data_IF_918698541504
#
_entry.id   IF_918698541504
#
_cell.length_a   1.000
_cell.length_b   1.000
_cell.length_c   1.000
_cell.angle_alpha   90.00
_cell.angle_beta   90.00
_cell.angle_gamma   90.00
#
_symmetry.space_group_name_H-M   'P 1'
#
loop_
_entity.id
_entity.type
_entity.pdbx_description
1 polymer ?
#
# COMPACT_ATOMS: atom_id res chain seq x y z
N UNK A 1 -14.89 -3.38 -13.42
CA UNK A 1 -15.54 -4.17 -12.36
C UNK A 1 -16.79 -3.85 -12.07
N UNK A 2 -17.85 -5.40 -10.99
CA UNK A 2 -18.95 -4.46 -10.49
C UNK A 2 -18.39 -3.61 -8.95
N UNK A 3 -19.45 -2.64 -8.54
CA UNK A 3 -19.73 -1.95 -7.32
C UNK A 3 -19.82 -3.11 -6.64
N UNK A 4 -19.00 -2.86 -5.51
CA UNK A 4 -19.00 -4.15 -4.01
C UNK A 4 -19.34 -3.65 -3.15
N UNK A 5 -20.20 -4.45 -2.38
CA UNK A 5 -21.38 -3.88 -1.07
C UNK A 5 -21.09 -4.70 -0.18
N UNK A 6 -20.12 -4.70 1.06
CA UNK A 6 -19.77 -5.36 2.45
C UNK A 6 -20.80 -5.33 3.54
N UNK A 7 -21.26 -5.84 3.61
CA UNK A 7 -22.81 -6.18 4.79
C UNK A 7 -22.25 -7.06 5.87
N UNK A 8 -22.83 -6.47 7.41
CA UNK A 8 -22.60 -7.37 8.00
C UNK A 8 -24.03 -8.15 8.80
N UNK A 9 -23.87 -8.99 8.51
CA UNK A 9 -25.33 -9.10 8.94
C UNK A 9 -25.35 -10.14 10.38
N UNK A 10 -26.15 -9.59 11.56
CA UNK A 10 -26.12 -10.92 12.68
C UNK A 10 -27.64 -11.36 12.46
N UNK A 11 -27.51 -13.14 12.70
CA UNK A 11 -28.96 -13.86 12.45
C UNK A 11 -28.72 -14.77 13.33
N UNK A 12 -28.89 -16.19 13.86
CA UNK A 12 -28.20 -16.79 14.79
C UNK A 12 -28.44 -18.39 13.49
N UNK A 13 -28.74 -18.11 12.66
CA UNK A 13 -29.49 -18.99 11.21
C UNK A 13 -28.24 -18.43 10.11
N UNK A 14 -27.72 -17.61 9.97
CA UNK A 14 -27.06 -17.04 8.57
C UNK A 14 -25.87 -18.46 7.91
N UNK A 15 -25.89 -19.16 8.64
CA UNK A 15 -25.28 -20.53 8.06
C UNK A 15 -26.12 -21.62 7.61
N UNK A 16 -27.62 -21.60 7.81
CA UNK A 16 -28.56 -22.62 7.31
C UNK A 16 -28.50 -22.24 5.67
N UNK A 17 -28.38 -23.21 4.93
CA UNK A 17 -28.59 -23.88 3.33
C UNK A 17 -29.86 -23.45 2.84
N UNK A 18 -30.78 -22.55 3.82
CA UNK A 18 -32.54 -22.35 3.19
C UNK A 18 -31.72 -21.11 2.88
N UNK A 19 -31.02 -20.58 3.38
CA UNK A 19 -30.37 -18.96 3.32
C UNK A 19 -29.18 -18.66 1.71
N UNK A 20 -28.95 -19.90 1.47
CA UNK A 20 -28.11 -19.77 -0.10
C UNK A 20 -28.97 -18.98 -1.05
N UNK A 21 -30.64 -19.46 -1.35
CA UNK A 21 -31.21 -18.55 -2.84
C UNK A 21 -30.91 -16.94 -2.53
N UNK A 22 -31.03 -16.62 -0.89
CA UNK A 22 -30.75 -14.99 -0.86
C UNK A 22 -29.24 -14.72 -0.75
N UNK A 23 -28.02 -15.50 -0.65
CA UNK A 23 -26.64 -15.13 -0.45
C UNK A 23 -26.79 -15.10 -2.18
N UNK A 24 -26.66 -15.90 -2.83
CA UNK A 24 -26.86 -15.60 -4.15
C UNK A 24 -27.24 -14.47 -4.60
N UNK A 25 -28.81 -14.54 -4.68
CA UNK A 25 -29.34 -13.09 -4.96
C UNK A 25 -28.49 -11.87 -4.64
N UNK A 26 -28.20 -11.62 -3.45
CA UNK A 26 -27.17 -10.68 -2.45
C UNK A 26 -26.11 -10.50 -3.74
N UNK A 27 -25.26 -11.96 -3.85
CA UNK A 27 -23.92 -11.73 -5.01
C UNK A 27 -24.16 -10.87 -6.28
N UNK A 28 -25.05 -11.70 -6.85
CA UNK A 28 -25.45 -11.13 -8.46
C UNK A 28 -25.66 -9.39 -8.30
N UNK A 29 -26.06 -8.60 -7.17
CA UNK A 29 -26.13 -7.66 -7.40
C UNK A 29 -24.64 -6.66 -6.79
N UNK A 30 -24.05 -7.42 -6.33
CA UNK A 30 -22.24 -7.42 -5.52
C UNK A 30 -22.81 -7.07 -4.27
N UNK A 31 -23.39 -7.76 -3.38
CA UNK A 31 -23.77 -7.36 -2.03
C UNK A 31 -23.25 -8.89 -1.69
N UNK A 32 -21.88 -8.46 -0.61
CA UNK A 32 -21.04 -9.52 -0.35
C UNK A 32 -21.63 -9.56 1.60
N UNK A 33 -22.11 -10.37 1.89
CA UNK A 33 -23.01 -10.41 3.26
C UNK A 33 -21.58 -11.48 4.03
N UNK A 34 -21.11 -10.86 5.25
CA UNK A 34 -20.88 -11.45 6.49
C UNK A 34 -21.30 -12.10 7.56
N UNK A 35 -22.09 -12.63 7.81
CA UNK A 35 -22.88 -13.38 8.96
C UNK A 35 -22.42 -14.24 9.89
N UNK A 36 -23.14 -13.62 11.26
CA UNK A 36 -22.64 -13.68 12.61
C UNK A 36 -23.52 -14.36 13.35
N UNK A 37 -23.39 -15.18 14.21
CA UNK A 37 -24.42 -16.50 14.69
C UNK A 37 -24.67 -15.20 16.26
N UNK A 38 -24.06 -14.30 16.30
CA UNK A 38 -24.31 -13.30 17.68
C UNK A 38 -24.04 -11.72 17.91
N UNK A 39 -24.67 -11.45 18.85
CA UNK A 39 -24.50 -9.76 19.14
C UNK A 39 -23.21 -9.58 19.10
N UNK A 40 -22.45 -10.61 20.03
CA UNK A 40 -21.53 -9.67 20.37
C UNK A 40 -19.85 -9.97 19.50
N UNK A 41 -20.32 -11.37 18.49
CA UNK A 41 -19.41 -11.45 17.47
C UNK A 41 -19.53 -10.72 16.75
N UNK A 42 -21.01 -10.19 15.99
CA UNK A 42 -20.86 -9.33 15.35
C UNK A 42 -20.43 -8.09 15.25
N UNK A 43 -20.56 -7.55 16.83
CA UNK A 43 -20.23 -6.12 17.28
C UNK A 43 -18.70 -5.87 17.20
N UNK A 44 -18.32 -6.97 17.49
CA UNK A 44 -16.22 -7.56 17.83
C UNK A 44 -16.01 -7.00 16.97
N UNK A 45 -16.22 -7.72 15.67
CA UNK A 45 -16.61 -7.98 14.26
C UNK A 45 -16.29 -6.16 13.50
N UNK A 46 -17.76 -5.88 13.39
CA UNK A 46 -17.78 -4.11 13.37
C UNK A 46 -16.92 -3.30 13.59
N UNK A 47 -16.29 -3.37 15.27
CA UNK A 47 -15.47 -2.43 15.63
C UNK A 47 -14.15 -2.56 15.67
N UNK A 48 -14.05 -3.83 14.96
CA UNK A 48 -12.18 -3.87 14.45
C UNK A 48 -12.38 -3.41 13.06
N UNK A 49 -13.09 -3.65 12.01
CA UNK A 49 -12.86 -3.52 10.63
C UNK A 49 -14.46 -1.84 10.44
N UNK A 50 -14.62 -1.05 11.07
CA UNK A 50 -15.80 -0.41 10.77
C UNK A 50 -15.57 0.37 9.36
N UNK A 51 -14.33 0.35 8.84
CA UNK A 51 -14.31 0.62 7.23
C UNK A 51 -14.34 0.01 6.18
N UNK A 52 -14.81 -1.33 6.72
CA UNK A 52 -15.15 -2.32 5.59
C UNK A 52 -16.36 -2.43 5.55
N UNK A 53 -17.20 -2.62 6.32
CA UNK A 53 -18.83 -2.41 6.61
C UNK A 53 -19.69 -1.93 5.93
N UNK A 54 -20.39 -1.62 4.63
CA UNK A 54 -21.26 -0.17 4.46
C UNK A 54 -22.23 -0.21 5.28
N UNK A 55 -23.21 -1.15 5.64
CA UNK A 55 -24.46 -1.32 5.84
C UNK A 55 -24.63 -2.76 6.85
N UNK A 56 -25.56 -2.52 8.14
CA UNK A 56 -25.85 -3.53 9.40
C UNK A 56 -26.94 -4.50 8.65
N UNK A 57 -26.87 -5.66 8.66
CA UNK A 57 -28.41 -6.47 8.31
C UNK A 57 -28.42 -6.72 9.77
N UNK A 58 -29.54 -6.65 10.71
CA UNK A 58 -30.01 -7.55 11.94
C UNK A 58 -31.18 -8.72 11.59
N UNK A 59 -31.45 -9.49 12.02
CA UNK A 59 -32.61 -10.36 12.31
C UNK A 59 -33.15 -9.57 13.63
N UNK A 60 -34.54 -9.80 13.74
CA UNK A 60 -35.35 -9.02 14.75
C UNK A 60 -35.07 -9.77 15.82
N UNK A 61 -34.69 -11.47 16.05
CA UNK A 61 -34.31 -11.60 16.86
C UNK A 61 -32.95 -12.61 16.65
N UNK A 62 -32.01 -12.09 17.76
CA UNK A 62 -30.87 -13.35 17.60
C UNK A 62 -30.54 -13.28 18.55
N UNK A 63 -29.37 -13.79 19.34
CA UNK A 63 -28.91 -14.60 20.20
C UNK A 63 -28.01 -13.40 20.74
N UNK A 64 -27.83 -13.12 21.99
CA UNK A 64 -26.68 -12.32 22.90
C UNK A 64 -25.08 -12.91 22.87
N UNK A 65 -25.27 -13.97 23.25
CA UNK A 65 -23.80 -14.59 23.45
C UNK A 65 -24.11 -16.45 22.48
N UNK A 66 -22.84 -16.67 23.04
CA UNK A 66 -22.72 -18.21 22.03
C UNK A 66 -23.49 -19.06 23.46
N UNK A 67 -23.74 -18.93 24.47
CA UNK A 67 -23.89 -19.24 25.66
C UNK A 67 -25.63 -19.36 25.76
N UNK A 68 -26.16 -18.09 25.24
CA UNK A 68 -27.38 -17.77 24.86
C UNK A 68 -28.53 -19.01 24.57
N UNK A 69 -29.35 -19.48 25.37
CA UNK A 69 -30.40 -20.77 24.85
C UNK A 69 -31.69 -20.57 24.08
N UNK A 70 -31.84 -19.15 23.80
CA UNK A 70 -33.28 -18.25 23.41
C UNK A 70 -32.42 -17.41 23.14
N UNK A 71 -33.40 -16.96 22.36
CA UNK A 71 -33.90 -15.42 20.93
C UNK A 71 -34.65 -14.51 21.68
N UNK A 72 -34.35 -13.05 21.75
CA UNK A 72 -34.95 -12.14 22.81
C UNK A 72 -34.65 -10.62 22.43
N UNK A 73 -36.11 -10.50 22.01
CA UNK A 73 -36.34 -9.03 21.23
C UNK A 73 -35.53 -7.87 21.81
N UNK A 74 -35.15 -8.15 23.34
CA UNK A 74 -34.32 -6.98 23.80
C UNK A 74 -32.84 -6.73 23.02
N UNK A 75 -32.78 -8.10 22.00
CA UNK A 75 -31.57 -8.13 21.40
C UNK A 75 -31.19 -7.01 20.26
N UNK A 76 -32.70 -6.83 19.50
CA UNK A 76 -33.01 -5.83 18.44
C UNK A 76 -32.15 -4.39 19.21
N UNK A 77 -32.93 -4.17 20.34
CA UNK A 77 -33.06 -3.00 21.15
C UNK A 77 -31.50 -2.54 21.94
N UNK A 78 -30.92 -3.26 21.52
CA UNK A 78 -29.32 -3.36 22.35
C UNK A 78 -28.50 -3.15 20.94
N UNK A 79 -28.71 -3.48 20.01
CA UNK A 79 -27.98 -3.33 18.91
C UNK A 79 -28.39 -1.99 18.07
N UNK A 80 -29.74 -1.72 18.05
CA UNK A 80 -29.61 -0.01 18.37
C UNK A 80 -28.98 0.72 18.79
N UNK A 81 -28.99 0.51 19.89
CA UNK A 81 -28.59 1.15 20.98
C UNK A 81 -26.89 1.12 20.54
N UNK A 82 -26.08 0.12 19.93
CA UNK A 82 -24.99 -0.21 20.34
C UNK A 82 -24.37 0.71 18.73
N UNK A 83 -25.28 0.52 17.93
CA UNK A 83 -25.11 1.10 16.29
C UNK A 83 -25.11 3.01 16.79
N UNK A 84 -26.37 3.67 17.50
CA UNK A 84 -26.15 4.83 17.38
C UNK A 84 -24.97 5.38 18.69
N UNK A 85 -24.60 4.69 19.50
CA UNK A 85 -22.79 4.96 20.15
C UNK A 85 -21.82 4.91 19.23
N UNK A 86 -22.10 3.80 18.15
CA UNK A 86 -20.89 4.35 16.77
C UNK A 86 -20.95 5.28 16.19
N UNK A 87 -21.67 6.29 16.01
CA UNK A 87 -22.20 7.17 15.23
C UNK A 87 -20.70 8.16 15.38
N UNK A 88 -20.58 8.64 16.53
CA UNK A 88 -19.13 9.15 16.85
C UNK A 88 -17.89 9.07 15.84
N UNK A 89 -17.85 7.66 15.42
CA UNK A 89 -16.55 6.61 14.87
C UNK A 89 -17.50 6.66 13.36
N UNK A 90 -18.51 6.20 13.08
CA UNK A 90 -19.31 6.35 11.50
C UNK A 90 -20.47 5.71 11.87
N UNK A 91 -21.56 6.69 10.82
CA UNK A 91 -22.64 6.16 11.02
C UNK A 91 -23.12 5.07 9.64
N UNK A 92 -23.78 4.27 10.14
CA UNK A 92 -24.01 3.18 9.77
C UNK A 92 -25.40 2.99 9.42
N UNK A 93 -25.66 3.24 8.30
CA UNK A 93 -27.35 2.51 7.76
C UNK A 93 -27.55 0.88 8.24
N UNK A 94 -28.53 0.93 8.87
CA UNK A 94 -29.10 -0.40 8.87
C UNK A 94 -30.53 -0.79 9.02
N UNK A 95 -30.91 -2.59 8.52
CA UNK A 95 -32.38 -2.78 8.04
C UNK A 95 -32.37 -4.19 8.95
N UNK A 96 -33.49 -4.44 9.26
CA UNK A 96 -33.87 -5.50 10.06
C UNK A 96 -34.64 -6.71 9.14
N UNK A 97 -34.10 -7.69 9.16
CA UNK A 97 -34.85 -8.68 8.37
C UNK A 97 -35.55 -9.95 8.70
N UNK A 98 -36.60 -10.14 9.16
CA UNK A 98 -37.39 -11.42 10.04
C UNK A 98 -38.51 -11.69 9.32
N UNK A 99 -38.71 -13.06 9.62
CA UNK A 99 -39.70 -14.43 9.13
C UNK A 99 -40.91 -14.50 10.08
N UNK A 100 -40.79 -13.46 11.36
CA UNK A 100 -41.76 -13.81 12.07
C UNK A 100 -42.72 -12.27 12.19
N UNK A 101 -44.45 -12.79 11.75
CA UNK A 101 -45.28 -11.99 11.81
C UNK A 101 -45.65 -11.12 13.07
N UNK A 102 -45.10 -11.29 14.08
CA UNK A 102 -44.99 -10.21 15.07
C UNK A 102 -44.06 -8.60 15.08
N UNK A 103 -43.14 -9.02 13.97
CA UNK A 103 -42.45 -8.00 13.26
C UNK A 103 -42.89 -7.41 11.94
N UNK A 104 -43.26 -8.39 11.01
CA UNK A 104 -43.24 -8.09 9.44
C UNK A 104 -44.91 -7.75 9.56
N UNK A 105 -45.97 -8.21 10.65
CA UNK A 105 -47.34 -7.91 9.84
C UNK A 105 -48.02 -6.81 11.05
N UNK A 106 -47.38 -7.46 12.46
CA UNK A 106 -48.20 -6.70 13.41
C UNK A 106 -47.37 -5.24 13.85
N UNK A 107 -47.65 -4.63 14.41
CA UNK A 107 -46.91 -2.80 14.56
C UNK A 107 -45.69 -3.35 16.14
N UNK A 108 -44.51 -3.36 15.43
CA UNK A 108 -43.84 -3.46 17.01
C UNK A 108 -43.10 -2.18 17.38
N UNK A 109 -43.29 -2.19 18.72
CA UNK A 109 -42.97 -0.52 19.71
C UNK A 109 -41.47 0.03 19.29
N UNK A 110 -40.97 -1.56 19.16
CA UNK A 110 -39.33 -1.21 19.12
C UNK A 110 -39.00 -0.47 17.73
N UNK A 111 -39.52 -1.17 16.51
CA UNK A 111 -39.53 -0.47 15.17
C UNK A 111 -40.50 0.72 15.21
N UNK A 112 -41.72 0.86 15.13
CA UNK A 112 -41.96 2.43 15.34
C UNK A 112 -41.02 3.28 16.47
N UNK A 113 -40.50 3.16 17.41
CA UNK A 113 -40.17 3.99 18.45
C UNK A 113 -38.52 4.66 17.53
N UNK A 114 -38.12 4.02 16.58
CA UNK A 114 -37.10 4.35 15.73
C UNK A 114 -36.91 4.14 14.26
N UNK A 115 -38.62 4.39 13.94
CA UNK A 115 -38.79 4.39 12.33
C UNK A 115 -38.07 3.47 11.38
N UNK A 116 -37.85 2.39 12.04
CA UNK A 116 -37.40 0.99 10.76
C UNK A 116 -38.43 0.19 10.37
N UNK A 117 -38.30 0.05 9.25
CA UNK A 117 -38.77 -0.75 8.38
C UNK A 117 -38.19 -2.23 8.53
N UNK A 118 -39.24 -3.28 8.42
CA UNK A 118 -38.98 -4.71 8.78
C UNK A 118 -39.19 -5.21 7.78
N UNK A 119 -38.25 -6.09 6.60
CA UNK A 119 -38.52 -6.47 5.56
C UNK A 119 -38.62 -8.01 6.10
N UNK A 120 -39.88 -8.55 5.58
CA UNK A 120 -40.03 -10.17 5.66
C UNK A 120 -39.38 -11.01 4.96
N UNK A 121 -38.60 -12.16 5.51
CA UNK A 121 -37.92 -13.39 5.05
C UNK A 121 -38.86 -13.98 3.80
N UNK A 122 -39.85 -14.12 4.12
CA UNK A 122 -40.53 -15.10 3.58
C UNK A 122 -41.30 -14.09 2.31
N UNK A 123 -41.10 -13.33 1.79
CA UNK A 123 -41.49 -12.46 0.70
C UNK A 123 -40.48 -12.00 -0.39
N UNK A 124 -40.21 -13.10 -1.39
CA UNK A 124 -39.52 -12.99 -2.23
C UNK A 124 -39.42 -10.65 -2.95
N UNK A 125 -40.63 -10.10 -2.87
CA UNK A 125 -40.78 -9.14 -3.42
C UNK A 125 -39.97 -8.62 -2.39
N UNK A 126 -39.94 -8.49 -1.25
CA UNK A 126 -39.68 -7.46 0.15
C UNK A 126 -38.16 -7.68 0.33
N UNK A 127 -37.48 -8.91 0.05
CA UNK A 127 -36.19 -9.31 -0.14
C UNK A 127 -35.69 -8.49 -1.00
N UNK A 128 -36.25 -8.79 -2.22
CA UNK A 128 -35.53 -7.74 -3.17
C UNK A 128 -35.34 -5.99 -2.89
N UNK A 129 -36.27 -5.85 -2.17
CA UNK A 129 -36.61 -4.31 -2.18
C UNK A 129 -35.44 -4.08 -1.21
N UNK A 130 -34.94 -5.19 -0.16
CA UNK A 130 -34.33 -5.46 0.80
C UNK A 130 -32.50 -5.14 0.33
N UNK A 131 -32.51 -5.69 -0.52
CA UNK A 131 -31.10 -5.71 -1.42
C UNK A 131 -30.84 -4.73 -2.27
N UNK A 132 -32.09 -3.54 -2.77
CA UNK A 132 -32.21 -2.23 -3.67
C UNK A 132 -32.12 -1.20 -2.40
N UNK A 133 -32.55 -1.31 -1.29
CA UNK A 133 -32.75 -0.47 -0.01
C UNK A 133 -31.17 -0.02 0.68
N UNK A 134 -30.56 -1.48 0.51
CA UNK A 134 -29.30 -2.02 0.92
C UNK A 134 -27.94 -1.17 -0.19
N UNK A 135 -28.12 -1.19 -1.19
CA UNK A 135 -27.41 -0.45 -2.37
C UNK A 135 -27.77 0.78 -2.03
N UNK A 136 -28.66 1.62 -1.82
CA UNK A 136 -29.11 2.79 -1.78
C UNK A 136 -28.46 3.59 -0.79
N UNK A 137 -28.60 3.10 0.44
CA UNK A 137 -28.67 3.65 1.68
C UNK A 137 -26.52 3.36 1.57
N UNK A 138 -26.21 2.28 1.33
CA UNK A 138 -24.62 2.33 0.74
C UNK A 138 -23.83 3.31 -0.17
N UNK A 139 -24.81 3.27 -0.94
CA UNK A 139 -23.97 4.27 -2.15
C UNK A 139 -24.30 5.96 -1.37
N UNK A 140 -24.88 6.09 -0.84
CA UNK A 140 -25.32 7.66 0.06
C UNK A 140 -24.59 8.07 0.84
N UNK A 141 -23.12 6.73 1.44
CA UNK A 141 -22.29 7.05 2.12
C UNK A 141 -20.70 6.99 1.13
N UNK A 142 -20.21 8.22 2.09
CA UNK A 142 -18.90 8.88 1.36
C UNK A 142 -17.96 7.94 0.96
N UNK A 143 -17.63 7.15 1.93
CA UNK A 143 -16.45 5.97 2.10
C UNK A 143 -16.37 5.35 0.77
N UNK A 144 -18.27 4.78 1.41
CA UNK A 144 -18.33 3.82 0.08
C UNK A 144 -18.56 4.19 -0.82
N UNK A 145 -18.58 5.39 -1.79
CA UNK A 145 -18.56 6.32 -3.00
C UNK A 145 -16.89 6.06 -2.91
N UNK A 146 -16.14 6.74 -2.32
CA UNK A 146 -14.81 6.64 -2.40
C UNK A 146 -13.81 5.17 -3.20
N UNK A 147 -14.25 4.45 -2.45
CA UNK A 147 -13.63 2.65 -2.23
C UNK A 147 -14.38 2.78 -3.96
N UNK A 148 -15.57 2.62 -4.32
CA UNK A 148 -15.80 2.70 -5.96
C UNK A 148 -15.14 3.67 -6.59
N UNK A 149 -14.99 4.78 -6.19
CA UNK A 149 -14.38 5.77 -7.27
C UNK A 149 -12.76 5.34 -7.25
N UNK A 150 -12.30 4.74 -6.38
CA UNK A 150 -10.83 4.17 -5.92
C UNK A 150 -10.59 3.13 -6.15
N UNK A 151 -11.85 1.99 -6.70
CA UNK A 151 -11.83 0.71 -6.42
C UNK A 151 -10.53 -0.57 -7.14
N UNK A 152 -9.91 0.09 -7.86
CA UNK A 152 -8.59 -0.53 -7.97
C UNK A 152 -7.58 -0.25 -7.07
N UNK A 153 -7.31 0.74 -6.36
CA UNK A 153 -6.37 0.67 -5.11
C UNK A 153 -6.60 -0.27 -4.12
N UNK A 154 -8.39 -0.09 -3.76
CA UNK A 154 -9.15 -0.40 -2.61
C UNK A 154 -8.93 -2.11 -2.87
N UNK A 155 -9.12 -2.46 -4.03
CA UNK A 155 -8.79 -3.89 -4.42
C UNK A 155 -7.29 -4.31 -3.83
N UNK A 156 -5.78 -3.73 -4.33
CA UNK A 156 -4.88 -4.20 -4.01
C UNK A 156 -4.55 -3.94 -2.96
N UNK A 157 -5.38 -2.89 -2.01
CA UNK A 157 -5.11 -2.73 -0.46
C UNK A 157 -5.53 -4.31 0.62
N UNK A 158 -6.69 -4.86 0.07
CA UNK A 158 -6.40 -6.10 0.84
C UNK A 158 -5.57 -7.08 1.24
N UNK A 159 -4.12 -6.44 0.15
CA UNK A 159 -2.98 -7.68 0.71
C UNK A 159 -2.26 -6.74 1.36
N UNK A 160 -2.97 -5.30 2.11
CA UNK A 160 -1.88 -4.53 3.22
C UNK A 160 -2.49 -4.76 4.07
N UNK A 161 -1.85 -4.24 5.46
CA UNK A 161 -2.21 -3.91 6.64
C UNK A 161 -3.15 -3.28 6.35
N UNK A 162 -4.84 -3.08 7.27
CA UNK A 162 -6.40 -2.75 7.38
C UNK A 162 -5.54 -1.25 7.99
N UNK A 163 -4.52 -0.85 8.38
CA UNK A 163 -3.78 1.02 8.92
C UNK A 163 -3.68 1.52 7.19
N UNK A 164 -2.61 0.85 6.59
CA UNK A 164 -2.90 1.28 5.26
C UNK A 164 -4.15 1.97 4.21
N UNK A 165 -5.14 0.29 4.47
CA UNK A 165 -6.33 1.25 3.77
C UNK A 165 -7.15 2.46 4.75
N UNK A 166 -7.27 1.92 6.12
CA UNK A 166 -7.47 3.14 6.36
C UNK A 166 -6.71 4.52 6.17
N UNK A 167 -5.55 4.72 6.18
CA UNK A 167 -4.69 5.70 6.12
C UNK A 167 -5.27 6.56 4.72
N UNK A 168 -5.38 6.18 3.60
CA UNK A 168 -5.77 6.17 2.12
C UNK A 168 -7.18 6.87 2.59
N UNK A 169 -7.95 5.72 2.46
CA UNK A 169 -9.28 6.25 3.14
C UNK A 169 -9.63 7.24 3.32
N UNK A 170 -9.02 7.92 4.43
CA UNK A 170 -8.78 8.83 5.68
C UNK A 170 -7.97 10.38 4.63
N UNK A 171 -7.77 10.33 3.60
CA UNK A 171 -6.81 11.39 2.97
C UNK A 171 -7.80 11.60 2.00
N UNK A 172 -8.41 10.10 1.37
CA UNK A 172 -9.19 10.67 0.35
C UNK A 172 -10.53 11.07 0.30
N UNK A 173 -10.96 10.96 1.42
CA UNK A 173 -12.26 11.46 2.49
C UNK A 173 -11.98 12.96 2.21
N UNK A 174 -10.59 13.48 2.79
CA UNK A 174 -10.04 15.00 2.61
C UNK A 174 -10.00 15.40 1.75
N UNK A 175 -9.51 14.93 0.16
CA UNK A 175 -10.26 15.34 -1.35
C UNK A 175 -11.46 15.76 -1.18
N UNK A 176 -12.21 14.62 -1.07
CA UNK A 176 -13.54 14.76 -1.63
C UNK A 176 -14.27 15.90 -0.63
N UNK A 177 -13.90 16.20 0.54
CA UNK A 177 -14.53 17.09 1.23
C UNK A 177 -14.19 18.68 0.81
N UNK A 178 -13.02 18.57 0.33
CA UNK A 178 -12.32 19.95 0.22
C UNK A 178 -11.79 20.45 1.74
N UNK A 179 -11.40 19.34 2.55
CA UNK A 179 -11.00 19.90 4.05
C UNK A 179 -9.74 20.06 3.41
N UNK A 180 -9.24 21.87 4.59
CA UNK A 180 -8.33 22.51 4.16
C UNK A 180 -7.66 22.74 5.69
N UNK A 181 -7.41 21.59 6.73
CA UNK A 181 -7.51 21.14 8.27
C UNK A 181 -7.02 19.59 8.24
N UNK A 182 -5.40 19.60 7.64
CA UNK A 182 -5.21 17.63 8.03
C UNK A 182 -4.57 18.36 9.04
N UNK A 183 -3.60 17.36 9.75
CA UNK A 183 -2.25 16.90 9.93
C UNK A 183 -1.64 16.26 9.22
N UNK A 184 -1.06 17.49 8.39
CA UNK A 184 -0.17 16.79 7.19
C UNK A 184 0.71 15.94 7.75
N UNK A 185 1.73 16.40 9.32
CA UNK A 185 3.13 15.73 9.46
C UNK A 185 2.69 14.22 10.05
N UNK A 186 1.36 13.91 10.70
CA UNK A 186 0.89 12.49 10.66
C UNK A 186 0.93 11.80 9.60
N UNK A 187 0.22 12.48 8.49
CA UNK A 187 -0.02 11.83 7.17
C UNK A 187 1.13 11.40 6.68
N UNK A 188 2.15 12.24 6.42
CA UNK A 188 3.30 12.34 5.77
C UNK A 188 4.21 11.07 6.33
N UNK A 189 4.61 10.98 7.64
CA UNK A 189 4.51 9.78 8.63
C UNK A 189 4.34 8.47 8.12
N UNK A 190 2.93 8.90 7.86
CA UNK A 190 1.90 7.26 7.43
C UNK A 190 2.40 7.10 6.12
N UNK A 191 2.57 7.95 4.99
CA UNK A 191 2.77 7.77 3.26
C UNK A 191 4.30 6.87 3.75
N UNK A 192 5.37 7.91 4.29
CA UNK A 192 6.49 7.16 4.50
C UNK A 192 6.75 5.31 4.83
N UNK A 193 5.27 5.10 5.94
CA UNK A 193 5.24 3.71 6.67
C UNK A 193 4.97 2.88 5.53
N UNK A 194 3.60 3.42 4.15
CA UNK A 194 3.69 2.82 3.99
C UNK A 194 4.55 2.20 2.54
N UNK A 195 5.15 3.61 1.94
CA UNK A 195 6.41 3.05 1.31
C UNK A 195 7.41 1.70 2.05
N UNK A 196 7.72 1.77 3.32
CA UNK A 196 8.60 0.95 3.98
C UNK A 196 7.91 -0.04 3.64
N UNK A 197 7.03 -0.68 3.91
CA UNK A 197 6.08 -1.82 3.20
C UNK A 197 6.16 -2.36 2.14
N UNK A 198 6.14 -1.51 0.89
CA UNK A 198 6.43 -1.94 -0.28
C UNK A 198 8.12 -2.02 -0.09
N UNK A 199 9.16 -1.57 0.00
CA UNK A 199 10.30 -2.45 0.23
C UNK A 199 10.57 -3.17 1.04
N UNK A 200 9.59 -3.47 2.64
CA UNK A 200 10.29 -4.75 2.61
C UNK A 200 9.49 -6.06 1.81
N UNK A 201 8.16 -5.82 1.62
CA UNK A 201 7.50 -6.70 0.04
C UNK A 201 8.95 -6.87 -1.36
N UNK A 202 9.11 -6.11 -1.41
CA UNK A 202 10.02 -6.45 -2.28
C UNK A 202 11.48 -6.72 -2.00
N UNK A 203 11.89 -6.54 -0.30
CA UNK A 203 13.13 -7.39 -0.33
C UNK A 203 12.68 -8.67 0.24
N UNK A 204 11.17 -9.45 0.56
CA UNK A 204 11.01 -10.60 0.58
C UNK A 204 10.60 -11.54 -0.86
N UNK A 205 10.21 -10.96 -1.93
CA UNK A 205 10.63 -11.21 -3.00
C UNK A 205 11.78 -11.45 -3.76
N UNK A 206 13.14 -10.78 -3.34
CA UNK A 206 14.42 -10.79 -3.57
C UNK A 206 14.63 -9.63 -4.54
N UNK A 207 13.83 -8.60 -4.57
CA UNK A 207 13.72 -7.68 -5.20
C UNK A 207 14.56 -6.19 -4.82
N UNK A 208 14.60 -6.31 -4.03
CA UNK A 208 15.51 -5.44 -2.95
C UNK A 208 16.66 -5.96 -2.41
N UNK A 209 18.03 -5.74 -2.36
CA UNK A 209 18.89 -6.17 -1.54
C UNK A 209 18.77 -6.00 0.27
N UNK A 210 18.96 -7.63 0.71
CA UNK A 210 18.93 -7.50 2.22
C UNK A 210 19.40 -6.22 2.61
N UNK A 211 20.47 -5.52 2.80
CA UNK A 211 21.42 -4.39 3.15
C UNK A 211 20.83 -2.89 3.51
N UNK A 212 19.94 -3.32 2.00
CA UNK A 212 18.78 -2.19 2.46
C UNK A 212 17.39 -2.33 3.32
N UNK A 213 17.55 -3.74 4.09
CA UNK A 213 16.68 -3.69 5.45
C UNK A 213 17.67 -4.28 6.53
N UNK A 214 17.48 -3.16 7.58
CA UNK A 214 18.93 -3.27 8.49
C UNK A 214 17.59 -3.94 9.93
N UNK A 215 18.37 -4.92 10.77
CA UNK A 215 17.94 -4.81 12.39
C UNK A 215 16.77 -5.62 11.75
N UNK A 216 17.11 -6.95 11.26
CA UNK A 216 16.12 -8.30 11.19
C UNK A 216 14.96 -7.98 10.48
N UNK A 217 15.20 -7.03 9.24
CA UNK A 217 13.55 -7.01 8.86
C UNK A 217 12.81 -5.56 9.03
N UNK A 218 13.10 -4.84 10.41
CA UNK A 218 12.54 -3.76 11.24
C UNK A 218 12.65 -2.46 10.59
N UNK A 219 14.13 -1.70 10.25
CA UNK A 219 14.36 -0.74 9.33
C UNK A 219 14.57 -0.91 8.34
N UNK A 220 13.93 0.07 7.03
CA UNK A 220 14.29 0.25 5.83
C UNK A 220 15.10 1.36 5.96
N UNK A 221 16.03 1.69 4.81
CA UNK A 221 17.26 2.45 4.60
C UNK A 221 16.08 3.13 2.96
N UNK A 222 15.42 3.40 3.00
CA UNK A 222 14.43 3.72 1.88
C UNK A 222 15.14 4.70 1.34
N UNK A 223 16.60 5.71 1.18
CA UNK A 223 17.13 6.30 0.22
C UNK A 223 17.59 5.15 -0.47
N UNK A 224 18.28 4.35 0.20
CA UNK A 224 19.10 3.44 -0.04
C UNK A 224 18.51 2.27 -1.61
N UNK A 225 17.62 2.09 -0.85
CA UNK A 225 16.49 1.49 -1.32
C UNK A 225 15.67 1.88 -2.59
N UNK A 226 15.23 2.96 -2.53
CA UNK A 226 14.86 3.63 -3.86
C UNK A 226 16.15 3.60 -4.91
N UNK A 227 17.48 4.06 -4.48
CA UNK A 227 18.62 4.11 -5.63
C UNK A 227 18.73 2.62 -5.87
N UNK A 228 18.70 1.32 -5.02
CA UNK A 228 19.01 0.48 -5.84
C UNK A 228 17.75 0.02 -6.71
N UNK A 229 16.83 -0.18 -6.77
CA UNK A 229 15.59 -0.85 -7.45
C UNK A 229 15.34 0.27 -8.33
N UNK A 230 16.31 1.28 -8.41
CA UNK A 230 15.98 2.21 -9.94
C UNK A 230 17.04 1.83 -10.69
N UNK A 231 18.49 0.98 -9.77
CA UNK A 231 19.25 0.68 -10.65
C UNK A 231 20.18 1.45 -10.68
N UNK A 232 20.43 1.78 -9.60
CA UNK A 232 21.95 2.69 -8.94
C UNK A 232 22.72 2.44 -8.12
N UNK A 233 23.73 2.69 -7.83
CA UNK A 233 24.18 2.32 -7.00
C UNK A 233 24.02 3.43 -5.82
N UNK A 234 24.11 2.88 -4.81
CA UNK A 234 23.78 2.75 -3.69
C UNK A 234 24.82 3.91 -2.88
N UNK A 235 24.86 4.66 -1.71
CA UNK A 235 25.54 5.56 -1.53
C UNK A 235 26.49 5.17 -0.34
N UNK A 236 25.87 4.56 0.30
CA UNK A 236 26.25 3.82 2.10
C UNK A 236 26.76 2.44 1.95
N UNK A 237 25.76 1.65 1.20
CA UNK A 237 25.85 0.10 1.43
C UNK A 237 26.62 -0.23 0.26
N UNK A 238 26.76 0.33 -0.62
CA UNK A 238 27.92 -0.34 -1.61
C UNK A 238 27.59 -1.76 -2.16
N UNK A 239 26.32 -1.63 -2.41
CA UNK A 239 25.26 -2.47 -3.80
C UNK A 239 24.80 -1.73 -4.86
N UNK A 240 24.70 -2.32 -5.81
CA UNK A 240 23.62 -1.98 -6.73
C UNK A 240 22.25 -3.45 -7.51
N UNK A 241 21.86 -2.78 -7.95
CA UNK A 241 21.09 -4.22 -9.49
C UNK A 241 21.11 -3.96 -10.60
N UNK A 242 21.37 -4.93 -11.31
CA UNK A 242 21.91 -5.16 -12.59
C UNK A 242 20.57 -4.60 -13.49
N UNK A 243 19.70 -4.55 -12.92
CA UNK A 243 18.41 -4.11 -13.37
C UNK A 243 17.94 -3.38 -12.95
N UNK A 244 17.12 -2.82 -13.67
CA UNK A 244 16.19 -1.11 -13.38
C UNK A 244 14.47 -1.49 -13.09
N UNK A 245 14.42 -2.31 -11.61
CA UNK A 245 12.84 -2.34 -11.45
C UNK A 245 12.28 -1.42 -11.81
N UNK A 246 12.39 -0.60 -10.91
CA UNK A 246 11.88 1.02 -11.13
C UNK A 246 11.52 1.67 -12.28
N UNK A 247 10.70 1.98 -13.01
CA UNK A 247 10.43 2.84 -14.45
C UNK A 247 11.17 4.24 -13.68
N UNK A 248 11.28 5.00 -14.85
CA UNK A 248 11.61 6.75 -14.42
C UNK A 248 10.93 7.12 -13.36
N UNK A 249 9.66 7.11 -14.04
CA UNK A 249 8.47 7.81 -13.42
C UNK A 249 8.39 7.03 -11.81
N UNK A 250 8.28 5.91 -11.67
CA UNK A 250 8.14 5.41 -10.20
C UNK A 250 9.58 5.77 -9.58
N UNK A 251 10.44 5.67 -9.55
CA UNK A 251 11.73 6.02 -9.58
C UNK A 251 11.53 7.56 -8.40
N UNK A 252 11.51 8.45 -9.47
CA UNK A 252 10.75 9.99 -9.51
C UNK A 252 10.11 10.03 -8.19
N UNK A 253 8.73 9.26 -8.48
CA UNK A 253 7.79 9.55 -7.42
C UNK A 253 8.15 9.04 -5.95
N UNK A 254 9.00 7.90 -6.08
CA UNK A 254 9.19 7.45 -4.59
C UNK A 254 10.23 8.20 -3.78
N UNK A 255 11.21 8.83 -4.67
CA UNK A 255 12.84 9.97 -4.24
C UNK A 255 11.58 11.36 -4.00
N UNK A 256 10.82 11.59 -4.89
CA UNK A 256 9.84 12.80 -4.30
C UNK A 256 9.45 12.70 -2.69
N UNK A 257 8.52 11.57 -3.03
CA UNK A 257 7.72 11.30 -1.69
C UNK A 257 8.48 10.95 -0.33
N UNK A 258 10.02 10.40 -0.64
CA UNK A 258 11.24 10.28 0.46
C UNK A 258 11.72 11.59 1.03
N UNK A 259 11.89 12.57 0.37
CA UNK A 259 12.36 13.33 -0.03
C UNK A 259 11.58 14.61 1.06
N UNK A 260 10.13 15.12 0.10
CA UNK A 260 9.35 15.66 0.64
C UNK A 260 9.14 15.09 2.50
N UNK A 261 8.64 14.33 2.27
CA UNK A 261 8.32 13.71 3.59
C UNK A 261 9.46 13.78 4.81
N UNK A 262 10.45 13.35 4.42
CA UNK A 262 11.29 13.37 5.43
C UNK A 262 12.27 14.74 5.96
N UNK A 263 11.78 15.79 4.85
CA UNK A 263 11.72 17.13 5.39
C UNK A 263 11.13 17.84 5.99
N UNK A 264 9.96 17.41 5.94
CA UNK A 264 8.52 17.70 6.92
C UNK A 264 8.20 16.66 8.09
N UNK A 265 8.81 15.78 8.40
CA UNK A 265 8.84 14.89 9.59
C UNK A 265 9.46 15.01 10.80
N UNK A 266 10.34 16.41 10.94
CA UNK A 266 11.56 16.36 11.66
C UNK A 266 12.50 15.02 12.16
N UNK A 267 12.54 14.38 11.61
CA UNK A 267 13.34 13.42 12.13
C UNK A 267 14.51 13.23 11.94
N UNK A 268 15.42 13.71 11.23
CA UNK A 268 17.23 13.70 10.76
C UNK A 268 17.80 14.98 10.89
N UNK A 269 19.44 14.95 11.34
CA UNK A 269 19.92 15.58 11.37
C UNK A 269 20.21 15.96 9.61
N UNK A 270 19.33 16.46 9.10
CA UNK A 270 19.76 16.68 7.40
C UNK A 270 19.84 18.49 7.32
N UNK A 271 20.91 18.48 6.23
CA UNK A 271 21.65 19.60 6.12
C UNK A 271 20.21 20.81 5.78
N UNK A 272 20.41 21.76 6.50
CA UNK A 272 19.75 22.90 6.85
C UNK A 272 18.97 23.35 5.20
N UNK A 273 20.58 23.27 4.32
CA UNK A 273 20.34 24.48 3.27
C UNK A 273 19.57 23.57 2.45
N UNK A 274 18.93 22.28 2.32
CA UNK A 274 18.17 21.49 1.12
C UNK A 274 16.29 21.57 1.66
N UNK A 275 16.17 21.47 2.98
CA UNK A 275 15.31 21.28 3.75
C UNK A 275 14.31 22.88 4.03
N UNK A 276 14.93 23.57 4.14
CA UNK A 276 14.43 25.09 4.37
C UNK A 276 13.15 25.74 3.49
N UNK A 277 12.69 24.60 2.57
CA UNK A 277 11.91 25.37 1.56
C UNK A 277 10.77 24.45 1.68
N UNK A 278 10.62 23.75 1.57
CA UNK A 278 9.66 22.28 2.21
C UNK A 278 8.93 22.67 3.57
N UNK A 279 9.57 23.26 4.69
CA UNK A 279 9.20 23.37 6.10
C UNK A 279 8.42 25.45 5.66
N UNK A 280 9.22 26.43 5.20
CA UNK A 280 8.28 27.46 4.81
C UNK A 280 7.68 27.27 4.09
N UNK A 281 7.73 26.69 3.05
CA UNK A 281 6.72 26.03 2.20
C UNK A 281 5.39 26.03 2.83
N UNK A 282 5.49 25.01 3.53
CA UNK A 282 4.28 24.58 4.60
C UNK A 282 3.92 25.79 5.84
N UNK A 283 4.80 26.21 6.05
CA UNK A 283 4.24 27.52 6.86
C UNK A 283 3.64 28.54 6.29
N UNK A 284 3.85 29.23 4.95
CA UNK A 284 3.55 30.18 3.90
C UNK A 284 1.97 29.71 3.54
N UNK A 285 2.17 28.42 2.63
CA UNK A 285 1.41 28.06 2.20
C UNK A 285 0.40 26.86 3.08
N UNK A 286 -0.76 27.14 3.33
CA UNK A 286 -1.48 26.38 4.29
C UNK A 286 -2.88 25.63 3.97
N UNK A 287 -2.09 24.39 2.86
CA UNK A 287 -3.44 23.80 2.05
C UNK A 287 -2.48 22.26 2.07
N UNK A 288 -3.49 21.83 2.09
CA UNK A 288 -3.57 20.13 1.64
C UNK A 288 -3.34 19.13 0.73
N UNK A 289 -3.05 20.33 -0.57
CA UNK A 289 -2.71 19.49 -1.72
C UNK A 289 -0.99 18.72 -2.15
N UNK A 290 -0.43 19.71 -1.02
CA UNK A 290 1.08 19.06 -1.15
C UNK A 290 0.54 17.21 -0.77
N UNK A 291 0.00 17.13 0.59
CA UNK A 291 -0.41 15.48 0.81
C UNK A 291 -1.36 14.71 -0.11
N UNK A 292 -2.06 15.46 -0.40
CA UNK A 292 -3.06 15.01 -1.87
C UNK A 292 -1.71 14.43 -2.62
N UNK A 293 -1.50 15.17 -3.71
CA UNK A 293 -0.56 15.06 -4.63
C UNK A 293 0.77 13.93 -4.56
N UNK A 294 1.02 13.91 -2.88
CA UNK A 294 2.35 12.73 -2.63
C UNK A 294 0.95 11.68 -2.20
N UNK A 295 -0.21 11.59 -2.27
CA UNK A 295 -0.74 10.41 -2.02
C UNK A 295 -1.32 9.46 -3.09
N UNK A 296 -1.56 10.69 -4.04
CA UNK A 296 -1.75 10.14 -5.64
C UNK A 296 -0.51 9.10 -6.40
N UNK A 297 0.94 9.81 -5.90
CA UNK A 297 1.52 9.34 -6.24
C UNK A 297 1.83 8.11 -5.51
N UNK A 298 1.84 7.87 -4.42
CA UNK A 298 1.92 6.67 -3.53
C UNK A 298 1.11 5.58 -4.52
N UNK A 299 -0.31 5.96 -4.54
CA UNK A 299 -1.20 4.86 -5.26
C UNK A 299 -0.76 4.44 -6.44
N UNK A 300 0.02 5.07 -7.50
CA UNK A 300 0.52 5.45 -8.91
C UNK A 300 1.34 3.96 -8.12
N UNK A 301 2.49 4.46 -7.48
CA UNK A 301 3.42 2.98 -7.10
C UNK A 301 2.88 1.93 -6.31
N UNK A 302 1.84 2.24 -5.45
CA UNK A 302 1.06 0.67 -5.44
C UNK A 302 0.54 -0.26 -6.42
N UNK A 303 -0.06 0.45 -7.03
CA UNK A 303 -0.70 -0.05 -8.55
C UNK A 303 0.33 -0.77 -9.33
N UNK A 304 1.26 0.35 -9.34
CA UNK A 304 2.44 -0.31 -10.39
C UNK A 304 3.00 -1.29 -9.70
N UNK A 305 3.30 -1.62 -7.97
CA UNK A 305 4.07 -2.24 -7.70
C UNK A 305 3.09 -3.66 -7.32
N UNK A 306 2.36 -3.99 -6.99
CA UNK A 306 1.59 -4.78 -7.09
C UNK A 306 1.95 -5.93 -7.87
N UNK A 307 1.70 -5.34 -9.19
CA UNK A 307 1.26 -6.32 -10.98
C UNK A 307 2.81 -6.10 -11.28
N UNK A 308 3.72 -5.47 -10.68
CA UNK A 308 5.32 -5.76 -10.97
C UNK A 308 5.85 -6.63 -10.06
N UNK A 309 5.53 -6.69 -8.78
CA UNK A 309 5.86 -7.87 -7.71
C UNK A 309 5.47 -9.39 -8.37
N UNK A 310 4.16 -9.55 -8.57
CA UNK A 310 3.35 -10.87 -8.87
C UNK A 310 4.08 -11.37 -10.63
N UNK A 311 4.73 -10.61 -11.47
CA UNK A 311 5.40 -10.57 -12.48
C UNK A 311 6.78 -10.98 -12.18
N UNK A 312 7.40 -10.61 -11.17
CA UNK A 312 8.86 -10.82 -10.85
C UNK A 312 8.93 -11.64 -9.67
N UNK A 313 8.25 -12.60 -9.51
CA UNK A 313 8.45 -12.97 -7.63
C UNK A 313 9.26 -14.21 -7.55
N UNK A 314 10.00 -14.67 -8.55
CA UNK A 314 11.19 -15.80 -8.40
C UNK A 314 12.34 -14.86 -7.60
N UNK A 315 12.46 -15.28 -6.26
CA UNK A 315 13.60 -14.95 -5.70
C UNK A 315 14.81 -15.16 -6.01
N UNK A 316 15.01 -16.75 -6.46
CA UNK A 316 16.41 -16.96 -6.96
C UNK A 316 17.18 -16.07 -8.12
N UNK A 317 15.93 -16.05 -8.97
CA UNK A 317 16.00 -14.92 -10.69
C UNK A 317 16.74 -13.70 -9.75
N UNK A 318 15.85 -12.96 -8.46
CA UNK A 318 16.02 -11.53 -8.31
C UNK A 318 17.51 -11.29 -7.92
N UNK A 319 18.04 -12.19 -6.87
CA UNK A 319 18.92 -12.14 -6.12
C UNK A 319 19.98 -12.32 -7.04
N UNK A 320 20.15 -12.85 -7.91
CA UNK A 320 21.14 -13.25 -9.37
C UNK A 320 21.73 -11.59 -9.82
N UNK A 321 20.69 -11.00 -9.29
CA UNK A 321 20.79 -9.45 -10.12
C UNK A 321 21.62 -8.18 -9.22
N UNK A 322 22.03 -8.99 -7.88
CA UNK A 322 22.55 -8.06 -6.91
C UNK A 322 23.91 -8.31 -7.15
N UNK A 323 24.38 -6.70 -6.96
CA UNK A 323 25.76 -6.99 -7.11
C UNK A 323 26.82 -5.77 -6.14
N UNK A 324 27.76 -6.31 -5.39
CA UNK A 324 28.51 -5.34 -4.66
C UNK A 324 29.11 -4.65 -5.51
N UNK A 325 29.66 -3.42 -5.01
CA UNK A 325 30.70 -2.34 -5.62
C UNK A 325 31.43 -2.31 -4.78
N UNK A 326 32.65 -2.51 -5.85
CA UNK A 326 34.25 -2.40 -4.92
C UNK A 326 34.80 -1.12 -4.56
N UNK A 327 35.15 -0.87 -3.40
CA UNK A 327 36.11 0.38 -3.24
C UNK A 327 37.53 0.55 -3.01
N UNK A 328 37.96 0.72 -2.99
CA UNK A 328 39.68 1.08 -2.29
C UNK A 328 39.70 1.80 -1.20
N UNK A 329 41.31 1.78 -0.61
CA UNK A 329 41.03 2.15 0.80
C UNK A 329 41.05 3.62 0.69
N UNK A 330 40.83 4.72 0.01
CA UNK A 330 40.43 6.20 -0.06
C UNK A 330 38.92 6.07 -0.76
N UNK A 331 38.20 4.91 0.03
CA UNK A 331 36.87 4.48 -0.55
C UNK A 331 36.40 5.60 -1.91
N UNK A 332 37.08 5.37 -2.86
CA UNK A 332 37.01 5.64 -4.09
C UNK A 332 36.47 4.64 -4.60
N UNK A 333 35.09 4.50 -5.73
CA UNK A 333 34.94 3.45 -6.64
C UNK A 333 35.74 2.94 -7.63
N UNK A 334 36.16 1.64 -7.69
CA UNK A 334 36.85 1.35 -8.70
C UNK A 334 36.07 0.21 -9.72
N UNK A 335 36.53 0.42 -10.40
CA UNK A 335 36.01 -0.93 -12.00
C UNK A 335 37.49 -1.65 -12.13
N UNK A 336 37.17 -3.14 -12.47
CA UNK A 336 38.46 -3.71 -13.20
C UNK A 336 38.23 -4.54 -14.10
N UNK A 337 38.94 -4.64 -14.89
CA UNK A 337 38.99 -5.34 -16.39
C UNK A 337 40.20 -5.64 -16.83
N UNK A 338 40.18 -6.54 -18.46
CA UNK A 338 41.27 -6.90 -19.42
C UNK A 338 41.98 -6.11 -19.91
N UNK A 339 42.83 -5.50 -20.74
CA UNK A 339 43.73 -5.21 -21.35
C UNK A 339 43.39 -6.33 -22.83
N UNK A 340 42.07 -6.00 -23.63
CA UNK A 340 41.64 -6.28 -24.56
C UNK A 340 42.90 -6.23 -25.99
N UNK A 341 43.21 -4.99 -26.06
CA UNK A 341 43.84 -4.51 -27.24
C UNK A 341 45.02 -3.44 -26.73
N UNK A 342 45.88 -3.25 -27.58
CA UNK A 342 46.83 -1.74 -27.93
C UNK A 342 47.13 -1.52 -29.36
N UNK A 343 46.74 -0.38 -29.28
CA UNK A 343 46.58 0.11 -30.93
C UNK A 343 48.40 0.65 -31.23
N UNK A 344 48.30 1.12 -32.07
CA UNK A 344 49.51 1.29 -32.99
C UNK A 344 49.93 2.78 -32.50
N UNK A 345 48.76 3.17 -32.00
CA UNK A 345 49.10 4.70 -31.69
C UNK A 345 49.57 4.67 -29.99
N UNK A 346 49.66 3.62 -29.42
CA UNK A 346 50.27 3.42 -28.32
C UNK A 346 49.01 3.45 -26.66
N UNK A 347 47.84 3.79 -27.59
CA UNK A 347 46.22 3.73 -26.70
C UNK A 347 46.26 2.33 -26.37
N UNK A 348 45.82 1.91 -25.06
CA UNK A 348 45.02 0.95 -25.10
C UNK A 348 43.47 0.80 -24.57
N UNK A 349 42.95 -0.16 -24.46
CA UNK A 349 41.30 -0.42 -24.46
C UNK A 349 41.12 -1.63 -23.63
N UNK A 350 40.41 -1.24 -22.39
CA UNK A 350 40.07 -2.13 -20.96
C UNK A 350 39.22 -2.94 -21.70
N UNK A 351 38.10 -3.54 -21.06
CA UNK A 351 37.05 -3.72 -21.22
C UNK A 351 36.51 -3.99 -19.78
N UNK A 352 35.60 -3.07 -19.40
CA UNK A 352 35.13 -3.19 -18.21
C UNK A 352 34.11 -4.32 -17.74
N UNK A 353 34.35 -5.22 -16.86
CA UNK A 353 33.82 -6.40 -16.50
C UNK A 353 32.11 -6.03 -15.86
N UNK A 354 32.28 -5.04 -15.33
CA UNK A 354 31.25 -4.51 -14.83
C UNK A 354 29.81 -4.04 -15.74
N UNK A 355 30.92 -3.19 -16.53
CA UNK A 355 29.93 -2.24 -18.07
C UNK A 355 29.87 -3.23 -19.13
N UNK A 356 30.29 -4.17 -19.34
CA UNK A 356 30.45 -4.84 -20.37
C UNK A 356 30.87 -3.85 -21.55
N UNK A 357 31.59 -3.07 -21.34
CA UNK A 357 32.06 -1.65 -22.09
C UNK A 357 33.52 -1.78 -22.26
N UNK A 358 33.97 -1.14 -23.40
CA UNK A 358 35.42 -0.96 -23.71
C UNK A 358 35.78 0.81 -23.56
N UNK A 359 36.79 0.73 -22.43
CA UNK A 359 37.17 2.00 -22.18
C UNK A 359 38.78 1.97 -22.06
N UNK A 360 39.01 3.25 -22.30
CA UNK A 360 39.98 3.95 -22.62
C UNK A 360 41.31 4.07 -21.96
N UNK A 361 42.62 3.31 -22.26
CA UNK A 361 43.69 4.13 -21.11
C UNK A 361 44.62 4.59 -22.10
N UNK A 362 44.87 5.71 -21.56
CA UNK A 362 45.43 6.61 -21.74
C UNK A 362 47.47 6.08 -22.39
N UNK A 363 47.68 6.51 -23.49
CA UNK A 363 48.55 6.27 -24.27
C UNK A 363 50.05 5.94 -23.06
N UNK A 364 50.26 7.01 -22.31
CA UNK A 364 51.40 7.19 -21.34
C UNK A 364 51.39 6.32 -20.30
N UNK A 365 49.73 6.28 -19.96
CA UNK A 365 49.95 5.50 -18.50
C UNK A 365 50.04 3.55 -18.71
N UNK A 366 49.75 3.49 -20.29
CA UNK A 366 50.15 2.18 -21.07
C UNK A 366 51.81 2.07 -21.09
N UNK A 367 52.50 3.36 -21.63
CA UNK A 367 53.73 3.09 -22.00
C UNK A 367 54.47 2.65 -20.14
N UNK A 368 53.95 3.88 -19.02
CA UNK A 368 54.18 4.00 -17.97
C UNK A 368 54.11 2.40 -16.70
N UNK A 369 53.03 1.86 -17.11
CA UNK A 369 52.79 0.95 -16.59
C UNK A 369 53.45 -0.61 -17.28
N UNK A 370 53.72 -0.16 -18.32
CA UNK A 370 54.05 -1.59 -19.38
C UNK A 370 53.09 -2.60 -19.12
N UNK A 371 51.99 -1.88 -20.02
CA UNK A 371 50.79 -2.24 -19.91
C UNK A 371 50.57 -3.59 -21.48
N UNK A 372 50.24 -4.56 -21.40
CA UNK A 372 50.63 -5.34 -21.94
C UNK A 372 49.18 -5.97 -22.08
N UNK A 373 48.62 -6.53 -23.80
CA UNK A 373 47.37 -6.96 -23.57
C UNK A 373 47.19 -8.41 -22.99
N UNK A 374 45.92 -9.07 -22.28
CA UNK A 374 45.41 -9.47 -20.91
C UNK A 374 46.12 -9.07 -19.99
N UNK A 375 46.67 -8.10 -19.61
CA UNK A 375 46.72 -7.66 -18.21
C UNK A 375 45.49 -7.18 -17.79
N UNK A 376 45.27 -7.51 -16.69
CA UNK A 376 44.16 -7.03 -15.54
C UNK A 376 44.69 -6.19 -15.08
N UNK A 377 43.84 -4.90 -14.69
CA UNK A 377 44.14 -4.01 -14.40
C UNK A 377 42.67 -3.36 -13.26
N UNK A 378 42.84 -2.49 -12.37
CA UNK A 378 42.08 -1.82 -11.38
C UNK A 378 42.23 -0.46 -12.05
N UNK A 379 40.44 0.39 -12.07
CA UNK A 379 40.93 1.38 -12.39
C UNK A 379 39.82 2.48 -12.29
N UNK A 380 39.32 3.71 -12.09
CA UNK A 380 38.39 4.59 -12.09
C UNK A 380 38.09 5.12 -13.02
N UNK A 381 36.75 5.32 -13.88
CA UNK A 381 35.93 6.13 -14.51
C UNK A 381 35.92 7.10 -14.89
N UNK A 382 36.87 8.31 -15.73
CA UNK A 382 35.98 9.58 -15.94
C UNK A 382 35.01 9.89 -16.01
N UNK A 383 34.78 10.42 -16.54
CA UNK A 383 32.89 11.73 -17.26
C UNK A 383 33.54 11.24 -18.95
N UNK A 384 34.86 11.17 -19.05
CA UNK A 384 34.77 10.86 -20.41
C UNK A 384 35.14 9.69 -20.86
N UNK A 385 34.73 8.82 -19.84
CA UNK A 385 35.11 6.88 -20.39
C UNK A 385 36.48 6.97 -20.70
N UNK A 386 37.25 7.25 -19.71
CA UNK A 386 38.67 7.28 -19.78
C UNK A 386 39.11 6.16 -18.32
N UNK A 387 40.09 5.30 -18.27
CA UNK A 387 40.67 4.73 -16.97
C UNK A 387 41.28 5.81 -16.51
N UNK A 388 41.09 5.79 -15.03
CA UNK A 388 41.88 6.24 -14.25
C UNK A 388 42.79 5.66 -13.06
N UNK A 389 43.69 6.03 -12.43
CA UNK A 389 44.44 6.24 -11.51
C UNK A 389 44.34 4.38 -11.57
N UNK A 390 45.19 3.96 -12.22
CA UNK A 390 45.03 2.39 -12.90
C UNK A 390 46.41 1.75 -11.83
N UNK A 391 45.60 0.77 -11.59
CA UNK A 391 46.91 -0.49 -10.69
C UNK A 391 46.55 -1.62 -11.43
N UNK A 392 47.90 -1.90 -11.77
CA UNK A 392 47.82 -3.92 -12.44
C UNK A 392 47.62 -4.90 -11.07
N UNK A 393 46.65 -5.72 -11.29
CA UNK A 393 46.22 -6.70 -10.73
C UNK A 393 46.50 -8.68 -10.65
#
# INVERSE_FOLDING_TARGET
MSKTYNILWIDDDHDDVAFEPFLIQAETKGILIDGFASFEEGFQELESRLNHYDVILLDALFFKDKTSETVNSVGLGNAIRKINELKSRKVFPYFVLSGQTNFTEETNPILEANEIKCYNKKSPQDVKQLLDDIIEAANNQLDTQIRHENHIIFEILKNYDTEVSKTILKILVGVKNGASNFDDELYFTQIRIILEHIFRKANDIGLLHDVCVQKSGNQVNLTEASLFLSGLDTKHLKVRCKNIHFPKIIAENVKNIIFITGAASHTSNVDINQNIDVQEYRKKLKTPYLLYSLTYQLIDILTWFEEYSQQNSDINANKKLWEGIEFDENNNKFETGEIVKIAMNGWATVNCERLNKNISVFKDTVIQLSLKEKSRIKFIIDEKLQAREIEII
#
